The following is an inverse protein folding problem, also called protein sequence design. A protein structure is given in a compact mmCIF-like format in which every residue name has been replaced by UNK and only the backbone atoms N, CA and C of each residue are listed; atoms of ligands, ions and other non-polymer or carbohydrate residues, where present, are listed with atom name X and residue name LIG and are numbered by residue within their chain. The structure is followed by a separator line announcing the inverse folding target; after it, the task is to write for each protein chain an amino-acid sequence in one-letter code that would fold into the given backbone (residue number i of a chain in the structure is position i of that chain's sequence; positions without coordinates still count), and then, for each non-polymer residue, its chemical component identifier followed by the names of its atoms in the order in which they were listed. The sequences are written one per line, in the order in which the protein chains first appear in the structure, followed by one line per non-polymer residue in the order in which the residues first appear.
data_IF_297758666411
#
_entry.id   IF_297758666411
#
_cell.length_a   1.000
_cell.length_b   1.000
_cell.length_c   1.000
_cell.angle_alpha   90.00
_cell.angle_beta   90.00
_cell.angle_gamma   90.00
#
_symmetry.space_group_name_H-M   'P 1'
#
loop_
_entity.id
_entity.type
_entity.pdbx_description
1 polymer ?
#
# COMPACT_ATOMS: atom_id res chain seq x y z
N UNK A 1 -17.63 29.11 -5.60
CA UNK A 1 -18.18 29.36 -4.01
C UNK A 1 -18.85 28.13 -3.52
N UNK A 2 -19.04 27.14 -3.75
CA UNK A 2 -19.73 25.59 -3.68
C UNK A 2 -18.12 24.86 -3.00
N UNK A 3 -17.32 24.48 -4.44
CA UNK A 3 -16.39 23.67 -4.08
C UNK A 3 -15.34 23.76 -3.30
N UNK A 4 -15.05 25.15 -2.24
CA UNK A 4 -14.05 25.58 -1.63
C UNK A 4 -14.66 25.46 -0.02
N UNK A 5 -15.57 25.49 -0.02
CA UNK A 5 -16.64 25.31 1.64
C UNK A 5 -16.36 23.66 1.52
N UNK A 6 -16.53 22.86 0.59
CA UNK A 6 -16.38 21.53 0.95
C UNK A 6 -14.91 21.26 1.69
N UNK A 7 -13.72 21.34 0.89
CA UNK A 7 -12.34 21.17 1.70
C UNK A 7 -12.22 22.20 3.09
N UNK A 8 -12.78 23.26 3.62
CA UNK A 8 -13.00 23.72 5.08
C UNK A 8 -13.97 22.87 5.48
N UNK A 9 -15.10 22.79 5.22
CA UNK A 9 -15.98 21.39 6.00
C UNK A 9 -15.13 20.17 6.32
N UNK A 10 -14.35 19.56 5.05
CA UNK A 10 -13.32 18.74 5.28
C UNK A 10 -12.30 18.90 6.46
N UNK A 11 -12.28 20.42 6.78
CA UNK A 11 -10.89 20.87 7.62
C UNK A 11 -9.43 20.53 7.10
N UNK A 12 -9.57 20.75 5.57
CA UNK A 12 -8.35 20.84 4.55
C UNK A 12 -8.07 22.09 4.61
N UNK A 13 -6.46 22.64 4.76
CA UNK A 13 -6.07 23.62 4.61
C UNK A 13 -5.89 23.73 2.96
N UNK A 14 -6.45 25.09 2.70
CA UNK A 14 -6.87 25.45 1.46
C UNK A 14 -6.11 26.71 0.94
N UNK A 15 -5.06 26.71 0.06
CA UNK A 15 -4.27 27.74 -0.65
C UNK A 15 -4.63 28.43 -1.85
N UNK A 16 -4.57 29.35 -2.17
CA UNK A 16 -4.36 30.43 -3.51
C UNK A 16 -2.79 30.98 -4.00
N UNK A 17 -3.12 30.90 -5.56
CA UNK A 17 -1.61 31.25 -6.02
C UNK A 17 -2.16 32.19 -7.73
N UNK A 18 -2.17 33.32 -7.23
CA UNK A 18 -2.90 34.26 -8.64
C UNK A 18 -1.22 34.10 -10.00
N UNK A 19 -1.68 32.74 -10.73
CA UNK A 19 -0.56 32.85 -11.52
C UNK A 19 -0.07 34.23 -12.82
N UNK A 20 1.16 34.73 -12.56
CA UNK A 20 1.55 35.91 -13.41
C UNK A 20 1.22 35.53 -15.20
N UNK A 21 0.26 35.03 -15.54
CA UNK A 21 0.26 34.39 -16.98
C UNK A 21 0.29 36.01 -18.27
N UNK A 22 0.26 35.78 -18.66
CA UNK A 22 0.46 36.62 -19.74
C UNK A 22 -0.90 36.58 -20.81
N UNK A 23 -1.87 37.44 -21.43
CA UNK A 23 -3.10 37.19 -21.67
C UNK A 23 -3.01 36.22 -22.85
N UNK A 24 -2.00 35.98 -23.52
CA UNK A 24 -1.62 35.10 -24.89
C UNK A 24 -1.73 32.98 -23.62
N UNK A 25 -0.70 33.55 -22.69
CA UNK A 25 -0.71 32.04 -21.67
C UNK A 25 -2.04 31.96 -21.28
N UNK A 26 -2.70 32.56 -20.85
CA UNK A 26 -4.03 32.65 -20.06
C UNK A 26 -5.13 32.18 -20.81
N UNK A 27 -4.86 32.89 -22.16
CA UNK A 27 -6.36 32.16 -23.45
C UNK A 27 -5.53 30.52 -23.52
N UNK A 28 -4.23 30.14 -23.60
CA UNK A 28 -3.77 28.79 -24.17
C UNK A 28 -4.51 28.37 -22.83
N UNK A 29 -4.46 28.01 -21.74
CA UNK A 29 -4.72 27.55 -20.52
C UNK A 29 -6.08 27.40 -20.28
N UNK A 30 -7.00 28.02 -20.30
CA UNK A 30 -8.40 28.13 -20.05
C UNK A 30 -9.26 27.50 -22.00
N UNK A 31 -8.40 27.53 -22.95
CA UNK A 31 -8.69 26.74 -24.20
C UNK A 31 -8.57 24.91 -23.57
N UNK A 32 -7.51 25.07 -23.17
CA UNK A 32 -7.42 23.15 -22.85
C UNK A 32 -8.70 23.08 -21.47
N UNK A 33 -8.58 23.68 -20.75
CA UNK A 33 -9.65 23.82 -19.58
C UNK A 33 -11.11 23.41 -20.08
N UNK A 34 -11.44 24.49 -21.11
CA UNK A 34 -12.63 24.53 -21.81
C UNK A 34 -13.03 22.89 -22.76
N UNK A 35 -12.13 22.77 -23.05
CA UNK A 35 -11.53 21.58 -23.78
C UNK A 35 -11.73 20.16 -23.68
N UNK A 36 -10.93 20.14 -21.82
CA UNK A 36 -11.25 19.13 -21.07
C UNK A 36 -12.47 19.28 -20.61
N UNK A 37 -13.57 20.10 -20.57
CA UNK A 37 -14.90 19.78 -19.41
C UNK A 37 -16.20 19.49 -20.61
N UNK A 38 -15.29 19.08 -21.62
CA UNK A 38 -16.31 18.48 -22.96
C UNK A 38 -16.57 16.96 -22.60
N UNK A 39 -17.93 16.76 -23.28
CA UNK A 39 -18.29 14.99 -22.50
C UNK A 39 -17.18 14.15 -23.22
N UNK A 40 -16.73 14.57 -24.23
CA UNK A 40 -15.88 13.50 -24.88
C UNK A 40 -14.30 13.47 -23.97
N UNK A 41 -13.85 14.68 -23.61
CA UNK A 41 -12.97 14.66 -22.61
C UNK A 41 -13.01 14.60 -21.40
N UNK A 42 -14.14 14.71 -20.35
CA UNK A 42 -14.05 15.04 -19.39
C UNK A 42 -13.39 13.52 -18.66
N UNK A 43 -13.35 12.63 -19.01
CA UNK A 43 -13.23 11.55 -18.51
C UNK A 43 -12.03 10.90 -18.68
N UNK A 44 -11.17 11.00 -17.68
CA UNK A 44 -9.84 9.78 -18.21
C UNK A 44 -9.31 8.89 -17.08
N UNK A 45 -8.29 7.88 -17.38
CA UNK A 45 -7.99 6.74 -16.72
C UNK A 45 -7.40 7.51 -15.17
N UNK A 46 -7.73 7.59 -13.85
CA UNK A 46 -7.06 8.34 -13.51
C UNK A 46 -5.94 7.20 -13.07
N UNK A 47 -5.10 7.81 -13.26
CA UNK A 47 -3.71 7.54 -11.96
C UNK A 47 -2.85 8.14 -11.16
N UNK A 48 -3.19 7.61 -10.01
CA UNK A 48 -2.38 8.32 -8.73
C UNK A 48 -1.33 9.15 -9.36
N UNK A 49 0.19 9.03 -9.65
CA UNK A 49 1.21 9.36 -10.28
C UNK A 49 1.37 10.26 -11.28
N UNK A 50 1.07 9.37 -12.16
CA UNK A 50 1.53 9.56 -13.36
C UNK A 50 0.10 11.00 -14.51
N UNK A 51 -1.45 10.40 -13.80
CA UNK A 51 -2.37 11.38 -14.41
C UNK A 51 -3.72 11.41 -13.16
N UNK A 52 -3.22 12.51 -12.65
CA UNK A 52 -4.38 12.67 -11.51
C UNK A 52 -4.57 14.54 -11.33
N UNK A 53 -5.88 14.93 -10.92
CA UNK A 53 -5.61 16.07 -10.73
C UNK A 53 -5.06 17.22 -10.70
N UNK A 54 -3.45 16.90 -9.84
CA UNK A 54 -2.25 18.04 -10.20
C UNK A 54 -1.48 17.58 -11.23
N UNK A 55 -1.42 16.65 -11.64
CA UNK A 55 -0.79 16.01 -12.90
C UNK A 55 -1.31 17.02 -14.11
N UNK A 56 -2.78 17.05 -13.97
CA UNK A 56 -3.28 17.05 -15.23
C UNK A 56 -3.23 19.25 -15.12
N UNK A 57 -3.08 19.52 -13.89
CA UNK A 57 -2.91 21.42 -13.75
C UNK A 57 -2.05 21.66 -13.93
N UNK A 58 -1.17 20.64 -13.56
CA UNK A 58 0.80 21.32 -13.62
C UNK A 58 0.70 20.77 -15.16
N UNK A 59 0.40 19.83 -15.81
CA UNK A 59 0.95 19.80 -17.37
C UNK A 59 0.11 21.54 -18.17
N UNK A 60 -1.53 21.60 -17.84
CA UNK A 60 -1.95 22.47 -18.22
C UNK A 60 -1.02 24.10 -17.79
N UNK A 61 -0.47 24.07 -17.17
CA UNK A 61 0.36 24.96 -16.89
C UNK A 61 1.55 25.29 -17.56
N UNK A 62 2.26 24.21 -17.47
CA UNK A 62 3.92 24.00 -18.11
C UNK A 62 3.58 24.26 -19.86
N UNK A 63 2.05 23.56 -20.67
CA UNK A 63 2.01 23.75 -21.57
C UNK A 63 1.43 25.26 -22.11
N UNK A 64 0.93 25.85 -21.25
CA UNK A 64 0.41 27.23 -21.25
C UNK A 64 2.02 28.12 -22.01
N UNK A 65 3.04 27.67 -20.45
CA UNK A 65 4.15 28.34 -20.14
C UNK A 65 5.21 27.83 -20.51
N UNK A 66 5.30 27.22 -21.56
CA UNK A 66 6.31 26.96 -23.13
C UNK A 66 7.66 25.74 -22.12
N UNK A 67 6.89 25.08 -20.63
CA UNK A 67 8.22 24.38 -20.75
C UNK A 67 9.02 24.79 -19.13
N UNK A 68 7.78 26.04 -18.28
CA UNK A 68 8.37 26.99 -17.35
C UNK A 68 8.19 26.04 -16.03
N UNK A 69 8.28 25.44 -15.80
CA UNK A 69 7.85 24.20 -14.45
C UNK A 69 8.78 22.92 -14.86
N UNK A 70 8.73 22.33 -16.12
CA UNK A 70 9.28 21.14 -16.57
C UNK A 70 10.84 21.31 -16.52
N UNK A 71 11.11 22.91 -16.91
CA UNK A 71 12.48 23.38 -16.65
C UNK A 71 13.38 22.87 -15.23
N UNK A 72 12.24 23.01 -13.81
CA UNK A 72 12.89 23.33 -12.97
C UNK A 72 13.68 22.10 -12.44
N UNK A 73 14.73 22.11 -11.86
CA UNK A 73 15.96 20.66 -11.98
C UNK A 73 15.85 20.49 -10.03
N UNK A 74 15.55 21.57 -9.64
CA UNK A 74 16.05 21.39 -8.06
C UNK A 74 14.90 21.13 -7.09
N UNK A 75 15.35 20.78 -6.12
CA UNK A 75 14.23 20.12 -4.83
C UNK A 75 13.77 18.48 -4.71
N UNK A 76 14.31 17.38 -5.03
CA UNK A 76 14.34 16.31 -4.78
C UNK A 76 15.04 16.04 -3.05
N UNK A 77 14.48 15.72 -2.47
CA UNK A 77 15.08 15.00 -1.49
C UNK A 77 14.87 13.18 -1.52
N UNK A 78 15.54 12.58 -0.39
CA UNK A 78 15.38 11.31 -0.38
C UNK A 78 14.55 10.08 -0.28
N UNK A 79 12.83 10.80 -0.13
CA UNK A 79 11.98 10.44 -0.01
C UNK A 79 11.35 9.53 -1.56
N UNK A 80 11.12 8.09 -1.77
CA UNK A 80 10.70 7.22 -2.78
C UNK A 80 9.59 7.57 -2.94
N UNK A 81 8.55 7.34 -3.98
CA UNK A 81 7.52 7.77 -4.57
C UNK A 81 6.43 6.89 -3.46
N UNK A 82 6.91 5.66 -2.80
CA UNK A 82 6.11 5.21 -1.73
C UNK A 82 6.16 5.92 -0.64
N UNK A 83 7.32 6.72 0.04
CA UNK A 83 7.23 7.08 1.12
C UNK A 83 5.88 8.47 1.16
N UNK A 84 6.15 9.20 -0.16
CA UNK A 84 5.59 10.33 -0.62
C UNK A 84 4.14 9.97 -0.68
N UNK A 85 3.60 8.85 -0.80
CA UNK A 85 2.09 8.01 -1.40
C UNK A 85 1.72 7.85 0.12
N UNK A 86 2.69 7.15 1.19
CA UNK A 86 2.36 6.60 2.59
C UNK A 86 2.19 7.72 3.42
N UNK A 87 3.19 8.99 3.45
CA UNK A 87 2.90 9.71 4.40
C UNK A 87 1.29 11.14 4.27
N UNK A 88 0.63 11.21 2.73
CA UNK A 88 -0.90 11.53 2.49
C UNK A 88 -1.81 10.20 3.76
N UNK A 89 -1.50 8.90 4.33
CA UNK A 89 -2.24 8.36 4.89
C UNK A 89 -1.75 8.00 6.03
N UNK A 90 -0.87 8.80 6.90
CA UNK A 90 -0.20 8.75 8.12
C UNK A 90 -1.50 8.90 8.92
N UNK A 91 -1.47 7.76 10.45
CA UNK A 91 -2.68 8.03 10.86
C UNK A 91 -3.88 7.17 10.63
N UNK A 92 -3.97 6.75 9.43
CA UNK A 92 -5.00 6.18 8.41
C UNK A 92 -4.63 4.51 8.82
N UNK A 93 -4.63 3.56 9.49
CA UNK A 93 -4.25 2.21 9.83
C UNK A 93 -4.68 1.37 8.51
N UNK A 94 -6.02 1.17 7.67
CA UNK A 94 -6.45 0.61 7.36
C UNK A 94 -5.67 1.11 5.74
N UNK A 95 -5.55 2.31 5.04
CA UNK A 95 -5.15 3.23 3.84
C UNK A 95 -3.91 2.56 3.88
N UNK A 96 -3.18 2.53 4.90
CA UNK A 96 -1.40 2.14 5.10
C UNK A 96 -1.14 1.23 4.60
N UNK A 97 -2.10 0.42 5.22
CA UNK A 97 -2.36 -1.31 4.64
C UNK A 97 -2.29 -1.81 3.44
N UNK A 98 -3.53 -1.42 2.87
CA UNK A 98 -3.77 -1.32 1.42
C UNK A 98 -2.62 -0.89 0.30
N UNK A 99 -1.90 0.09 0.46
CA UNK A 99 -1.36 1.25 -0.09
C UNK A 99 0.46 0.16 0.43
N UNK A 100 0.34 -0.63 1.26
CA UNK A 100 1.82 -1.09 1.85
C UNK A 100 1.58 -2.66 0.49
N UNK A 101 0.49 -3.12 0.66
CA UNK A 101 -0.02 -4.22 -0.55
C UNK A 101 -0.23 -3.86 -1.80
N UNK A 102 -0.72 -3.04 -2.00
CA UNK A 102 -0.86 -2.37 -3.58
C UNK A 102 -0.23 -1.53 -3.66
N UNK A 103 1.88 -1.55 -3.44
CA UNK A 103 2.61 -0.47 -4.48
C UNK A 103 3.81 -1.55 -4.47
N UNK A 104 3.88 -1.66 -5.96
CA UNK A 104 5.50 -2.55 -6.05
C UNK A 104 6.64 -2.00 -5.93
N UNK A 105 7.77 -2.39 -6.68
CA UNK A 105 9.26 -1.70 -6.44
C UNK A 105 9.44 -0.36 -7.48
N UNK A 106 8.69 -0.26 -8.27
CA UNK A 106 8.48 0.35 -9.16
C UNK A 106 8.13 2.00 -8.52
N UNK A 107 7.45 1.83 -7.01
CA UNK A 107 7.26 2.92 -6.27
C UNK A 107 8.62 2.98 -5.35
N UNK A 108 9.68 2.22 -5.70
CA UNK A 108 10.70 2.71 -4.78
C UNK A 108 12.58 3.03 -5.01
N UNK A 109 12.19 3.89 -6.30
CA UNK A 109 13.16 5.18 -6.61
C UNK A 109 12.44 6.39 -6.39
N UNK A 110 13.66 7.35 -5.74
CA UNK A 110 13.68 8.83 -5.70
C UNK A 110 12.57 8.83 -7.26
N UNK A 111 11.97 10.34 -7.24
CA UNK A 111 11.32 10.75 -8.09
C UNK A 111 11.85 12.13 -8.50
N UNK A 112 11.83 12.26 -9.64
CA UNK A 112 12.46 13.78 -10.12
C UNK A 112 11.40 14.71 -9.86
N UNK A 113 11.77 15.87 -9.15
CA UNK A 113 11.14 17.34 -9.28
C UNK A 113 9.80 16.97 -9.54
N UNK A 114 9.95 17.00 -10.99
CA UNK A 114 8.70 17.25 -12.04
C UNK A 114 7.57 15.86 -11.65
N UNK A 115 8.03 15.13 -11.33
CA UNK A 115 7.69 13.86 -10.99
C UNK A 115 6.88 13.73 -9.43
N UNK A 116 7.39 14.28 -8.45
CA UNK A 116 6.94 14.96 -7.20
C UNK A 116 5.58 15.49 -7.30
N UNK A 117 5.32 16.54 -8.33
CA UNK A 117 4.04 17.57 -8.57
C UNK A 117 3.16 16.38 -8.93
N UNK A 118 2.80 15.37 -9.10
CA UNK A 118 2.05 14.65 -8.56
C UNK A 118 1.37 14.65 -7.54
N UNK A 119 1.79 15.50 -6.17
CA UNK A 119 1.04 16.20 -4.84
C UNK A 119 1.30 17.32 -5.12
N UNK A 120 0.04 18.15 -4.88
CA UNK A 120 -0.03 19.43 -4.61
C UNK A 120 0.67 20.35 -4.53
N UNK A 121 1.06 20.05 -3.00
CA UNK A 121 2.32 20.91 -2.61
C UNK A 121 3.73 21.03 -3.08
N UNK A 122 4.04 19.86 -4.15
CA UNK A 122 5.16 20.38 -4.37
C UNK A 122 5.15 21.13 -6.02
N UNK A 123 3.71 20.92 -6.31
CA UNK A 123 3.34 21.92 -7.64
C UNK A 123 2.76 23.75 -6.65
N UNK A 124 2.75 23.29 -6.20
CA UNK A 124 2.92 25.09 -5.13
C UNK A 124 3.67 25.53 -4.99
N UNK A 125 5.07 24.82 -4.30
CA UNK A 125 6.21 24.99 -4.16
C UNK A 125 7.09 25.36 -5.23
N UNK A 126 6.84 24.81 -6.52
CA UNK A 126 7.29 24.97 -7.85
C UNK A 126 7.02 25.88 -8.64
N UNK A 127 5.31 26.89 -8.12
CA UNK A 127 4.93 27.94 -8.99
C UNK A 127 5.44 29.03 -7.80
N UNK A 128 5.59 28.62 -6.36
CA UNK A 128 6.14 29.62 -5.84
C UNK A 128 7.58 30.25 -5.76
N UNK A 129 8.51 28.60 -6.48
CA UNK A 129 10.00 29.35 -6.64
C UNK A 129 10.34 29.98 -8.06
N UNK A 130 9.10 29.31 -9.23
CA UNK A 130 9.63 29.64 -10.45
C UNK A 130 9.12 31.17 -10.67
N UNK A 131 7.88 31.70 -9.79
CA UNK A 131 7.56 33.35 -10.04
C UNK A 131 7.51 34.15 -8.79
N UNK A 132 8.00 33.83 -7.87
CA UNK A 132 8.57 34.34 -6.25
C UNK A 132 6.84 34.57 -6.14
N UNK A 133 5.84 33.85 -5.91
CA UNK A 133 4.44 33.98 -5.66
C UNK A 133 4.14 33.21 -4.66
N UNK A 134 3.75 34.02 -3.58
CA UNK A 134 3.54 33.55 -1.85
C UNK A 134 2.26 32.83 -1.98
N UNK A 135 1.99 31.73 -1.82
CA UNK A 135 0.36 31.50 -1.47
C UNK A 135 -0.15 31.57 -0.53
N UNK A 136 -1.66 32.20 -1.02
CA UNK A 136 -2.24 32.71 0.30
C UNK A 136 -3.13 32.05 0.87
N UNK A 137 -3.09 31.39 1.88
CA UNK A 137 -4.42 30.64 2.97
C UNK A 137 -5.37 31.41 2.76
N UNK A 138 -6.67 30.28 2.22
CA UNK A 138 -7.94 30.54 2.25
C UNK A 138 -8.47 30.29 3.71
N UNK A 139 -8.03 29.06 4.22
CA UNK A 139 -8.44 28.22 4.94
C UNK A 139 -7.37 27.55 5.72
N UNK A 140 -7.27 27.76 7.25
CA UNK A 140 -6.22 26.46 7.91
C UNK A 140 -6.93 25.76 8.62
N UNK A 141 -6.67 24.11 8.10
CA UNK A 141 -6.95 23.60 8.98
C UNK A 141 -6.64 23.54 10.10
N UNK A 142 -7.24 23.17 10.90
CA UNK A 142 -8.06 23.29 12.75
C UNK A 142 -7.61 21.87 13.63
N UNK A 143 -7.28 21.29 12.72
CA UNK A 143 -7.14 19.43 13.14
C UNK A 143 -5.06 19.21 13.05
N UNK A 144 -5.02 17.98 13.73
CA UNK A 144 -3.48 17.86 13.48
C UNK A 144 -2.64 18.12 12.42
N UNK A 145 -1.34 19.03 12.83
CA UNK A 145 -0.45 19.33 11.37
C UNK A 145 0.13 18.21 10.79
N UNK A 146 -0.07 18.75 9.64
CA UNK A 146 0.19 17.48 8.42
C UNK A 146 2.13 17.05 8.92
N UNK A 147 2.70 16.09 8.62
CA UNK A 147 4.04 15.49 8.54
C UNK A 147 5.16 16.94 8.13
N UNK A 148 4.63 17.40 6.77
CA UNK A 148 5.49 18.88 6.27
C UNK A 148 5.53 19.81 6.74
N UNK A 149 4.06 20.11 7.79
CA UNK A 149 4.18 21.21 8.83
C UNK A 149 5.26 21.08 9.90
N UNK A 150 4.86 19.84 10.53
CA UNK A 150 5.66 19.38 11.39
C UNK A 150 7.24 19.74 11.24
N UNK A 151 7.70 18.97 10.07
CA UNK A 151 9.15 19.45 9.52
C UNK A 151 10.10 20.68 9.37
N UNK A 152 8.77 21.34 8.74
CA UNK A 152 9.18 22.70 8.66
C UNK A 152 8.96 23.70 9.53
N UNK A 153 8.14 23.45 10.76
CA UNK A 153 8.59 23.97 11.95
C UNK A 153 9.68 23.29 12.66
N UNK A 154 10.16 21.96 13.10
CA UNK A 154 11.19 21.55 13.47
C UNK A 154 12.85 22.59 13.33
N UNK A 155 12.76 22.40 11.62
CA UNK A 155 13.37 23.22 11.03
C UNK A 155 13.52 25.00 11.15
N UNK A 156 12.81 25.73 11.94
CA UNK A 156 12.86 27.01 12.50
C UNK A 156 14.48 27.05 13.42
N UNK A 157 14.84 28.12 13.22
CA UNK A 157 16.33 28.01 13.47
C UNK A 157 15.76 29.50 15.31
N UNK A 158 14.89 29.20 15.51
CA UNK A 158 14.30 30.43 16.68
C UNK A 158 13.94 29.78 17.78
N UNK A 159 13.55 28.06 17.16
CA UNK A 159 13.26 27.65 18.65
C UNK A 159 13.74 27.39 19.76
N UNK A 160 12.65 27.33 20.14
CA UNK A 160 13.63 27.33 22.16
C UNK A 160 14.10 25.73 22.68
N UNK A 161 14.90 25.06 22.90
CA UNK A 161 15.23 23.38 23.13
C UNK A 161 13.90 23.15 23.52
N UNK A 162 12.77 23.27 24.80
CA UNK A 162 11.88 22.58 24.51
C UNK A 162 10.86 22.48 23.55
N UNK A 163 10.76 23.39 23.41
CA UNK A 163 9.34 23.06 21.87
C UNK A 163 10.34 22.82 20.87
N UNK A 164 11.46 22.55 20.62
CA UNK A 164 11.93 21.24 19.33
C UNK A 164 12.11 20.00 20.54
N UNK A 165 12.23 20.02 21.48
CA UNK A 165 11.50 18.57 21.70
C UNK A 165 10.33 17.94 21.91
N UNK A 166 9.18 19.15 22.07
CA UNK A 166 8.02 18.49 22.63
C UNK A 166 7.69 18.29 20.64
N UNK A 167 8.03 19.33 19.29
CA UNK A 167 7.80 18.61 18.45
C UNK A 167 8.39 17.84 17.98
N UNK A 168 9.57 17.22 18.49
CA UNK A 168 10.06 16.14 18.09
C UNK A 168 9.43 14.92 18.32
N UNK A 169 9.09 15.19 19.58
CA UNK A 169 8.37 13.89 19.96
C UNK A 169 6.87 13.69 19.22
N UNK A 170 5.92 15.03 18.90
CA UNK A 170 4.95 14.83 18.01
C UNK A 170 5.36 14.25 16.65
N UNK A 171 6.76 14.71 16.06
CA UNK A 171 6.71 14.09 15.03
C UNK A 171 7.39 12.45 14.81
N UNK A 172 7.83 12.32 15.34
CA UNK A 172 8.25 10.95 16.45
C UNK A 172 6.89 9.98 16.22
N UNK A 173 5.69 10.89 16.70
CA UNK A 173 4.65 10.16 17.08
C UNK A 173 4.32 9.40 15.96
N UNK A 174 3.87 10.47 15.23
CA UNK A 174 3.25 10.72 13.48
C UNK A 174 3.96 9.78 12.96
N UNK A 175 5.36 9.59 13.30
CA UNK A 175 6.28 8.91 12.21
C UNK A 175 6.13 7.28 12.02
N UNK A 176 5.90 7.32 13.85
CA UNK A 176 6.10 5.77 14.33
C UNK A 176 4.45 5.06 14.81
N UNK A 177 3.40 5.94 13.77
CA UNK A 177 2.14 5.40 14.19
C UNK A 177 1.65 4.03 13.50
N UNK A 178 1.38 2.83 13.86
CA UNK A 178 1.12 1.79 13.54
C UNK A 178 0.34 1.62 12.25
N UNK A 179 1.39 1.00 11.20
CA UNK A 179 0.60 0.98 9.82
C UNK A 179 -0.23 0.23 9.26
N UNK A 180 -0.92 -0.40 10.78
CA UNK A 180 -1.80 -1.51 10.41
C UNK A 180 -1.20 -2.93 10.37
N UNK A 181 0.02 -3.21 10.32
CA UNK A 181 1.05 -4.09 9.45
C UNK A 181 1.05 -5.45 10.69
N UNK A 182 0.95 -4.63 12.09
CA UNK A 182 1.10 -5.64 13.05
C UNK A 182 -0.47 -6.34 13.18
N UNK A 183 -1.93 -5.38 13.16
CA UNK A 183 -2.68 -5.96 13.49
C UNK A 183 -3.38 -6.90 12.07
N UNK A 184 -2.85 -6.63 10.95
CA UNK A 184 -2.93 -7.82 10.00
C UNK A 184 -1.68 -9.52 9.95
N UNK A 185 -1.16 -8.99 10.55
CA UNK A 185 -0.50 -9.86 10.97
C UNK A 185 -0.89 -11.11 12.45
N UNK A 186 -1.15 -10.11 13.17
CA UNK A 186 -2.20 -11.00 14.18
C UNK A 186 -3.48 -11.59 13.67
N UNK A 187 -4.17 -11.10 12.57
CA UNK A 187 -5.35 -11.49 12.07
C UNK A 187 -4.37 -12.79 11.18
N UNK A 188 -3.50 -12.26 10.60
CA UNK A 188 -2.82 -13.97 10.09
C UNK A 188 -2.93 -15.04 10.81
N UNK A 189 -2.23 -14.68 11.58
CA UNK A 189 -1.65 -15.78 12.83
C UNK A 189 -2.96 -16.51 13.77
N UNK A 190 -4.04 -15.27 14.13
CA UNK A 190 -5.35 -15.77 14.05
C UNK A 190 -6.40 -17.02 13.36
N UNK A 191 -6.49 -16.66 11.98
CA UNK A 191 -6.49 -16.83 10.72
C UNK A 191 -6.51 -18.48 10.58
N UNK A 192 -4.39 -18.33 10.70
CA UNK A 192 -4.05 -19.36 10.36
C UNK A 192 -4.04 -20.68 11.56
N UNK A 193 -3.91 -19.86 13.13
CA UNK A 193 -3.93 -20.87 14.23
C UNK A 193 -4.67 -22.38 13.90
N UNK A 194 -6.09 -22.38 13.71
CA UNK A 194 -6.35 -23.68 13.60
C UNK A 194 -5.90 -24.68 12.78
N UNK A 195 -4.95 -24.57 11.59
CA UNK A 195 -4.11 -25.61 11.19
C UNK A 195 -3.34 -25.88 12.13
N UNK A 196 -2.98 -25.63 13.28
CA UNK A 196 -2.15 -26.13 14.11
C UNK A 196 -2.62 -26.60 15.15
N UNK A 197 -3.97 -26.49 15.75
CA UNK A 197 -4.61 -26.94 16.94
C UNK A 197 -5.57 -27.82 16.41
N UNK A 198 -6.22 -27.84 15.12
CA UNK A 198 -6.83 -28.94 14.88
C UNK A 198 -5.36 -30.13 14.69
N UNK A 199 -4.67 -29.97 14.49
CA UNK A 199 -3.54 -31.27 14.13
C UNK A 199 -3.56 -31.69 15.49
N UNK A 200 -2.77 -30.76 16.27
CA UNK A 200 -2.74 -31.61 18.17
C UNK A 200 -4.19 -31.66 18.42
N UNK A 201 -5.34 -32.01 18.07
CA UNK A 201 -6.12 -32.65 18.86
C UNK A 201 -6.40 -33.61 17.31
N UNK A 202 -6.03 -33.90 16.67
CA UNK A 202 -6.14 -35.23 15.77
C UNK A 202 -7.83 -35.00 15.21
N UNK A 203 -8.55 -34.19 15.23
CA UNK A 203 -9.62 -33.93 14.70
C UNK A 203 -9.93 -32.60 14.07
N UNK A 204 -10.66 -32.99 12.76
CA UNK A 204 -11.16 -31.71 12.10
C UNK A 204 -9.87 -30.51 11.51
N UNK A 205 -8.78 -31.47 11.03
CA UNK A 205 -7.75 -30.78 9.96
C UNK A 205 -8.06 -30.50 9.14
N UNK A 206 -9.10 -30.90 7.90
CA UNK A 206 -9.48 -30.50 6.86
C UNK A 206 -10.10 -28.97 7.20
N UNK A 207 -10.97 -29.34 8.16
CA UNK A 207 -11.35 -27.91 8.52
C UNK A 207 -10.87 -26.76 8.85
N UNK A 208 -9.58 -26.70 9.31
CA UNK A 208 -8.54 -26.02 10.16
C UNK A 208 -7.69 -25.47 9.12
N UNK A 209 -7.39 -26.67 8.09
CA UNK A 209 -6.81 -25.90 6.95
C UNK A 209 -7.47 -24.91 6.02
N UNK A 210 -8.86 -25.56 5.83
CA UNK A 210 -9.45 -24.72 5.32
C UNK A 210 -9.51 -23.18 5.58
N UNK A 211 -9.78 -23.36 6.95
CA UNK A 211 -10.27 -21.47 7.89
C UNK A 211 -8.70 -20.59 7.09
N UNK A 212 -7.69 -21.75 7.00
CA UNK A 212 -6.08 -20.81 7.27
C UNK A 212 -5.63 -20.38 5.47
N UNK A 213 -6.30 -21.40 4.69
CA UNK A 213 -6.32 -21.18 3.17
C UNK A 213 -6.56 -20.33 2.44
N UNK A 214 -8.31 -20.97 2.66
CA UNK A 214 -9.36 -19.99 2.07
C UNK A 214 -9.05 -18.26 2.20
N UNK A 215 -8.99 -17.55 3.04
CA UNK A 215 -9.12 -16.33 3.15
C UNK A 215 -7.87 -15.65 2.21
N UNK A 216 -7.13 -16.81 2.41
CA UNK A 216 -5.84 -16.20 1.43
C UNK A 216 -5.69 -16.38 -0.03
N UNK A 217 -5.92 -17.62 -0.32
CA UNK A 217 -6.23 -17.76 -1.56
C UNK A 217 -7.41 -16.71 -2.27
N UNK A 218 -8.01 -16.04 -1.26
CA UNK A 218 -9.49 -15.31 -2.42
C UNK A 218 -8.63 -14.37 -2.17
N UNK A 219 -8.13 -13.42 -1.40
CA UNK A 219 -7.22 -12.40 -1.46
C UNK A 219 -6.19 -12.33 -2.26
N UNK A 220 -4.75 -13.62 -2.71
CA UNK A 220 -4.73 -13.59 -3.61
C UNK A 220 -5.37 -13.51 -5.09
N UNK A 221 -6.23 -14.43 -4.93
CA UNK A 221 -7.22 -14.78 -6.78
C UNK A 221 -7.73 -13.10 -7.32
N UNK A 222 -8.57 -12.23 -5.64
CA UNK A 222 -8.67 -10.36 -5.79
C UNK A 222 -7.25 -10.00 -6.39
N UNK A 223 -5.91 -10.15 -5.59
CA UNK A 223 -5.02 -9.68 -6.40
C UNK A 223 -4.41 -9.54 -7.65
N UNK A 224 -4.59 -11.22 -8.04
CA UNK A 224 -4.60 -11.84 -9.40
C UNK A 224 -5.06 -11.31 -10.81
N UNK A 225 -6.40 -10.77 -9.96
CA UNK A 225 -7.95 -10.46 -10.80
C UNK A 225 -7.08 -9.04 -11.30
N UNK A 226 -6.80 -8.43 -10.33
CA UNK A 226 -6.34 -6.98 -10.02
C UNK A 226 -5.03 -6.72 -11.03
N UNK A 227 -4.19 -7.30 -10.89
CA UNK A 227 -3.17 -7.74 -11.45
C UNK A 227 -3.02 -7.67 -13.10
N UNK A 228 -4.40 -8.69 -13.92
CA UNK A 228 -4.58 -9.08 -14.89
C UNK A 228 -4.99 -7.94 -15.68
N UNK A 229 -6.14 -7.47 -15.16
CA UNK A 229 -7.35 -6.51 -15.73
C UNK A 229 -6.32 -4.68 -15.51
N UNK A 230 -6.64 -4.88 -14.37
CA UNK A 230 -6.43 -3.11 -14.33
C UNK A 230 -4.85 -2.82 -15.34
N UNK A 231 -5.62 -1.81 -15.62
CA UNK A 231 -4.78 -0.60 -17.13
C UNK A 231 -3.45 0.06 -16.29
N UNK A 232 -3.45 0.10 -14.21
CA UNK A 232 -2.71 0.80 -13.94
C UNK A 232 -1.43 -0.25 -13.31
N UNK A 233 -0.34 -0.40 -13.53
CA UNK A 233 0.97 -0.95 -14.08
C UNK A 233 1.79 -0.98 -12.66
N UNK A 234 1.34 0.35 -12.25
CA UNK A 234 1.71 0.50 -10.72
C UNK A 234 1.58 0.02 -9.33
N UNK A 235 -0.03 0.12 -9.44
CA UNK A 235 -0.28 -0.57 -8.34
C UNK A 235 -0.52 -2.19 -7.93
N UNK A 236 -1.05 -3.04 -9.00
CA UNK A 236 -0.88 -4.38 -9.11
C UNK A 236 0.23 -5.36 -9.92
N UNK A 237 0.49 -5.04 -10.91
CA UNK A 237 0.91 -5.14 -12.09
C UNK A 237 2.46 -5.43 -11.52
N UNK A 238 3.13 -7.08 -11.19
CA UNK A 238 4.47 -6.74 -11.14
C UNK A 238 4.92 -6.36 -9.37
N UNK A 239 3.63 -6.90 -9.07
CA UNK A 239 3.56 -6.62 -7.01
C UNK A 239 3.80 -7.83 -6.37
N UNK A 240 5.10 -7.92 -5.43
CA UNK A 240 5.81 -8.95 -5.13
C UNK A 240 4.63 -9.81 -4.28
N UNK A 241 3.35 -9.10 -3.81
CA UNK A 241 2.86 -9.76 -2.50
C UNK A 241 2.19 -10.95 -3.59
N UNK A 242 2.11 -11.19 -4.81
CA UNK A 242 1.48 -12.39 -5.87
C UNK A 242 2.51 -13.68 -5.53
N UNK A 243 3.55 -12.84 -5.30
CA UNK A 243 4.51 -14.52 -5.38
C UNK A 243 4.23 -14.82 -3.98
N UNK A 244 3.70 -14.25 -2.89
CA UNK A 244 3.19 -14.71 -1.47
C UNK A 244 2.29 -15.42 -1.46
N UNK A 245 1.05 -14.74 -2.34
CA UNK A 245 -0.40 -15.18 -1.91
C UNK A 245 -0.94 -15.62 -3.38
N UNK A 246 -0.23 -17.29 -4.07
CA UNK A 246 -0.62 -17.45 -5.13
C UNK A 246 -2.21 -18.46 -4.72
N UNK A 247 -3.04 -18.04 -6.33
CA UNK A 247 -4.78 -18.55 -5.67
C UNK A 247 -4.25 -20.44 -5.72
N UNK A 248 -3.59 -20.25 -6.33
CA UNK A 248 -3.18 -22.09 -6.25
C UNK A 248 -3.05 -22.49 -4.76
N UNK A 249 -2.91 -21.92 -4.21
CA UNK A 249 -2.75 -22.60 -2.65
C UNK A 249 -4.00 -23.29 -2.39
N UNK A 250 -5.39 -22.98 -3.19
CA UNK A 250 -6.39 -23.75 -2.37
C UNK A 250 -6.20 -25.44 -2.93
N UNK A 251 -5.25 -25.59 -3.73
CA UNK A 251 -5.16 -26.65 -4.39
C UNK A 251 -4.78 -27.79 -2.98
N UNK A 252 -4.25 -27.23 -2.21
CA UNK A 252 -4.04 -27.55 -0.41
C UNK A 252 -5.06 -28.34 0.31
N UNK A 253 -6.34 -28.06 -0.37
CA UNK A 253 -7.83 -28.75 0.44
C UNK A 253 -7.77 -30.10 -0.32
N UNK A 254 -7.69 -29.88 -1.74
CA UNK A 254 -8.25 -30.89 -2.62
C UNK A 254 -7.15 -31.96 -2.98
N UNK A 255 -5.78 -31.72 -2.96
CA UNK A 255 -5.27 -32.56 -3.35
C UNK A 255 -4.36 -33.96 -2.62
N UNK A 256 -4.44 -34.88 -2.99
CA UNK A 256 -4.22 -36.23 -2.18
C UNK A 256 -2.98 -35.82 -1.26
N UNK A 257 -2.46 -36.60 -0.24
CA UNK A 257 -1.79 -36.51 0.82
C UNK A 257 -0.31 -36.08 0.56
N UNK A 258 0.08 -37.00 -0.38
CA UNK A 258 1.94 -37.18 -0.80
C UNK A 258 1.95 -35.90 -2.03
N UNK A 259 0.86 -35.50 -2.94
CA UNK A 259 0.72 -34.03 -3.80
C UNK A 259 0.69 -33.04 -3.01
N UNK A 260 -0.20 -33.27 -1.90
CA UNK A 260 -0.08 -32.45 -1.33
C UNK A 260 1.24 -31.42 -0.22
N UNK A 261 1.83 -32.89 0.31
CA UNK A 261 3.27 -32.76 1.35
C UNK A 261 3.91 -31.97 0.27
N UNK A 262 4.05 -32.54 -1.26
CA UNK A 262 5.18 -31.91 -2.37
C UNK A 262 4.85 -30.75 -2.11
N UNK A 263 4.04 -30.28 -2.98
CA UNK A 263 3.00 -28.85 -3.17
C UNK A 263 3.76 -27.95 -1.90
N UNK A 264 3.53 -28.24 -1.36
CA UNK A 264 3.64 -27.23 0.16
C UNK A 264 4.99 -27.20 0.54
N UNK A 265 5.85 -28.38 0.46
CA UNK A 265 7.15 -27.97 0.51
C UNK A 265 7.90 -27.64 -0.47
N UNK A 266 7.62 -27.55 -1.99
CA UNK A 266 7.37 -26.90 -2.71
C UNK A 266 7.58 -24.94 -2.86
N UNK A 267 6.42 -24.84 -2.15
CA UNK A 267 5.67 -23.85 -1.72
C UNK A 267 6.56 -22.90 -0.57
N UNK A 268 6.81 -23.65 0.57
CA UNK A 268 8.00 -23.49 1.45
C UNK A 268 9.50 -22.65 0.72
N UNK A 269 10.04 -23.58 -0.23
CA UNK A 269 11.09 -22.87 -0.54
C UNK A 269 11.60 -22.14 -1.37
N UNK A 270 10.16 -21.84 -2.11
CA UNK A 270 9.84 -20.31 -3.20
C UNK A 270 9.28 -19.12 -2.15
N UNK A 271 8.64 -19.51 -0.85
CA UNK A 271 9.00 -18.44 0.25
C UNK A 271 10.35 -18.19 0.50
N UNK A 272 10.93 -18.98 1.05
CA UNK A 272 12.54 -19.07 1.48
C UNK A 272 13.30 -17.81 0.80
N UNK A 273 12.95 -18.44 -0.42
CA UNK A 273 13.65 -17.46 -1.88
C UNK A 273 13.33 -16.14 -1.60
N UNK A 274 11.76 -15.73 -1.91
CA UNK A 274 11.10 -14.43 -1.19
C UNK A 274 11.68 -13.80 -0.27
N UNK A 275 12.02 -14.91 0.80
CA UNK A 275 12.25 -13.96 2.48
C UNK A 275 13.59 -13.51 2.01
N UNK A 276 14.87 -14.35 1.43
CA UNK A 276 16.00 -14.12 0.94
C UNK A 276 16.02 -12.89 0.17
N UNK A 277 15.15 -12.63 -0.86
CA UNK A 277 15.23 -11.38 -1.80
C UNK A 277 14.47 -10.03 -0.94
N UNK A 278 14.09 -10.76 0.38
CA UNK A 278 13.50 -9.20 1.01
C UNK A 278 14.52 -9.00 1.96
N UNK A 279 15.75 -10.17 2.60
CA UNK A 279 16.43 -10.02 3.27
C UNK A 279 17.83 -9.46 2.87
N UNK A 280 18.20 -9.15 1.43
CA UNK A 280 18.77 -8.62 0.55
C UNK A 280 18.16 -7.60 -0.33
N UNK A 281 17.19 -6.66 0.58
CA UNK A 281 16.95 -5.30 0.03
C UNK A 281 16.17 -5.68 -2.26
N UNK A 282 16.37 -6.59 -2.57
CA UNK A 282 15.41 -6.31 -3.44
C UNK A 282 14.23 -5.95 -3.46
N UNK A 283 13.84 -6.90 -2.66
CA UNK A 283 12.18 -6.22 -2.36
C UNK A 283 12.09 -5.28 -1.56
N UNK A 284 11.45 -4.02 -1.47
CA UNK A 284 11.33 -3.44 -0.16
C UNK A 284 10.35 -3.07 0.38
N UNK A 285 9.23 -3.86 -0.39
CA UNK A 285 7.73 -4.30 -0.42
C UNK A 285 7.62 -4.70 1.19
N UNK A 286 7.12 -3.85 2.43
CA UNK A 286 6.98 -5.00 3.39
C UNK A 286 5.69 -5.60 3.92
N UNK A 287 6.05 -6.45 2.96
CA UNK A 287 5.00 -7.56 2.49
C UNK A 287 5.15 -8.99 3.32
N UNK A 288 6.24 -8.61 4.85
CA UNK A 288 6.09 -10.10 5.78
C UNK A 288 4.85 -10.54 6.33
N UNK A 289 3.76 -9.60 6.65
CA UNK A 289 2.46 -10.67 7.21
C UNK A 289 1.83 -11.35 6.00
N UNK A 290 2.15 -10.71 4.56
CA UNK A 290 1.59 -11.58 3.38
C UNK A 290 2.42 -12.74 3.33
N UNK A 291 3.36 -12.56 3.37
CA UNK A 291 4.57 -13.55 3.45
C UNK A 291 3.81 -14.85 4.55
N UNK A 292 3.97 -14.63 6.04
CA UNK A 292 3.41 -15.39 7.14
C UNK A 292 2.28 -16.04 6.71
N UNK A 293 1.00 -15.45 6.00
CA UNK A 293 0.04 -16.25 5.50
C UNK A 293 0.32 -17.18 4.89
N UNK A 294 1.10 -17.13 3.73
CA UNK A 294 1.17 -18.21 2.53
C UNK A 294 2.30 -18.97 3.35
N UNK A 295 3.19 -18.51 4.30
CA UNK A 295 3.87 -19.51 4.95
C UNK A 295 3.47 -20.60 6.01
N UNK A 296 2.83 -20.32 7.09
CA UNK A 296 2.14 -20.85 7.99
C UNK A 296 1.53 -22.49 7.62
N UNK A 297 0.55 -22.56 7.11
CA UNK A 297 -0.61 -23.48 6.26
C UNK A 297 0.38 -24.48 5.53
N UNK A 298 1.19 -23.55 4.40
CA UNK A 298 2.22 -24.44 4.19
C UNK A 298 3.09 -25.33 4.64
N UNK A 299 4.28 -24.85 5.61
CA UNK A 299 5.49 -25.46 6.77
C UNK A 299 4.27 -26.55 7.33
N UNK A 300 2.80 -26.15 8.15
CA UNK A 300 2.22 -27.20 8.55
C UNK A 300 2.15 -28.39 7.83
N UNK A 301 1.23 -28.00 6.50
CA UNK A 301 1.00 -29.40 5.47
C UNK A 301 2.26 -29.80 5.08
N UNK A 302 3.46 -29.04 4.40
CA UNK A 302 4.78 -30.24 4.25
C UNK A 302 5.44 -30.66 5.22
N UNK A 303 5.51 -30.51 6.42
CA UNK A 303 6.75 -30.77 7.10
C UNK A 303 6.28 -31.34 8.71
N UNK A 304 4.94 -31.27 8.92
CA UNK A 304 3.72 -31.50 10.39
C UNK A 304 3.72 -33.22 9.83
N UNK A 305 4.06 -33.81 10.68
CA UNK A 305 3.90 -35.61 11.00
C UNK A 305 2.26 -35.50 10.48
N UNK A 306 2.35 -37.21 10.01
CA UNK A 306 1.27 -37.55 9.37
C UNK A 306 0.37 -37.67 10.19
N UNK A 307 -1.21 -37.71 10.30
CA UNK A 307 -1.97 -38.25 11.11
C UNK A 307 -1.20 -39.84 11.68
N UNK A 308 -0.92 -39.98 12.67
CA UNK A 308 -0.97 -41.70 13.13
C UNK A 308 -1.98 -42.22 12.12
N UNK A 309 -2.20 -43.92 12.15
CA UNK A 309 -2.92 -44.49 12.35
C UNK A 309 -4.38 -44.48 13.11
N UNK A 310 -4.75 -44.05 13.06
CA UNK A 310 -5.76 -44.21 14.77
C UNK A 310 -6.51 -45.77 14.49
N UNK A 311 -5.71 -46.11 15.72
CA UNK A 311 -5.91 -47.13 16.06
C UNK A 311 -7.50 -47.07 16.40
N UNK A 312 -7.96 -48.30 15.52
CA UNK A 312 -9.36 -48.27 15.73
C UNK A 312 -10.16 -48.45 17.55
N UNK A 313 -11.32 -47.75 17.42
CA UNK A 313 -11.93 -48.12 19.33
C UNK A 313 -11.55 -49.63 19.20
N UNK A 314 -10.66 -49.83 20.65
CA UNK A 314 -11.17 -51.24 21.04
C UNK A 314 -11.94 -52.30 21.21
N UNK A 315 -13.19 -51.76 21.56
CA UNK A 315 -14.73 -52.09 21.04
C UNK A 315 -14.98 -53.70 19.89
N UNK A 316 -13.91 -53.48 19.00
CA UNK A 316 -13.92 -54.35 17.81
C UNK A 316 -13.11 -55.45 18.34
N UNK A 317 -12.35 -55.62 19.04
CA UNK A 317 -11.70 -56.73 19.79
C UNK A 317 -12.26 -57.69 20.82
N UNK A 318 -13.75 -57.25 21.45
CA UNK A 318 -14.63 -58.20 22.11
C UNK A 318 -15.37 -58.86 21.87
N UNK A 319 -15.82 -59.10 20.39
CA UNK A 319 -16.97 -59.64 19.86
C UNK A 319 -15.91 -60.77 19.29
N UNK A 320 -15.05 -61.36 19.23
CA UNK A 320 -14.69 -62.50 18.32
C UNK A 320 -14.00 -63.54 19.51
N UNK A 321 -14.45 -63.51 21.10
CA UNK A 321 -14.24 -64.25 21.46
C UNK A 321 -15.24 -64.96 22.52
N UNK A 322 -16.59 -64.87 22.30
CA UNK A 322 -17.64 -65.42 22.76
C UNK A 322 -18.44 -66.47 21.80
N UNK A 323 -17.83 -66.83 21.06
CA UNK A 323 -18.40 -68.61 20.22
C UNK A 323 -17.35 -69.57 20.27
N UNK A 324 -17.14 -70.15 21.26
CA UNK A 324 -16.19 -71.49 21.25
C UNK A 324 -17.03 -72.34 22.15
#
# INVERSE_FOLDING_TARGET
VQMIAVYQLADRTVWVQDLPLTPAQQAKAVAKLESDVLEENKHYSYDHFWDNCTTRVRDIIDDATGGAISSMTNLTDDRTFRDLAREGFLGMRIPLLITDIGMNRKTDRIPTYWERMFLPDYLREAVEAKWNIKPVVLYQRKGAPSLKELEKALADPTLTPDARAALQVQLDEVKNMPTGRVLFALLVILLTSPVWLTRLVGRFQRTGLAVAVIPGAFLGLVLYMFAAVSPLPYFMRWNEALLCLMPFDFLLLFLPHDKRRLYARGRVIMLGLVAALLLIDVFKAPIWPVWLWALIPNLVVGFGQAPGPQTPPEALKRQSHVSG
#
